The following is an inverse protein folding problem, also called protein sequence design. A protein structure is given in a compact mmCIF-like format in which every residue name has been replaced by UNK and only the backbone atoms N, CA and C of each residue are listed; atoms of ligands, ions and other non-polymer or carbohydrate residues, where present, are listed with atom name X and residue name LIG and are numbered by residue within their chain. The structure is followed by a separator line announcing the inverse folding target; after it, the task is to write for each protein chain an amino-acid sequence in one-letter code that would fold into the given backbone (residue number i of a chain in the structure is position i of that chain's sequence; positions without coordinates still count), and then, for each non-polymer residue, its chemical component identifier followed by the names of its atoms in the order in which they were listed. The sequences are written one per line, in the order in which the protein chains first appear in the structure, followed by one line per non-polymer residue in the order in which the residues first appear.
data_IF_352523194057
#
_entry.id   IF_352523194057
#
_cell.length_a   1.000
_cell.length_b   1.000
_cell.length_c   1.000
_cell.angle_alpha   90.00
_cell.angle_beta   90.00
_cell.angle_gamma   90.00
#
_symmetry.space_group_name_H-M   'P 1'
#
loop_
_entity.id
_entity.type
_entity.pdbx_description
1 polymer ?
#
# COMPACT_ATOMS: atom_id res chain seq x y z
N UNK A 1 -15.88 2.95 22.04
CA UNK A 1 -16.51 2.02 21.36
C UNK A 1 -15.80 1.76 20.26
N UNK A 2 -15.37 0.27 19.72
CA UNK A 2 -15.78 0.05 18.58
C UNK A 2 -16.83 0.06 17.56
N UNK A 3 -17.21 0.64 16.15
CA UNK A 3 -17.48 0.77 15.15
C UNK A 3 -17.95 -0.37 14.75
N UNK A 4 -16.81 -1.04 14.58
CA UNK A 4 -16.82 -2.56 13.85
C UNK A 4 -15.41 -3.27 14.25
N UNK A 5 -15.88 -4.52 13.66
CA UNK A 5 -14.56 -5.70 14.32
C UNK A 5 -14.73 -6.57 13.27
N UNK A 6 -13.56 -6.98 12.34
CA UNK A 6 -14.06 -7.95 11.44
C UNK A 6 -12.49 -8.61 11.45
N UNK A 7 -12.81 -10.20 11.93
CA UNK A 7 -12.00 -10.79 11.56
C UNK A 7 -12.02 -11.25 9.93
N UNK A 8 -10.15 -11.51 9.48
CA UNK A 8 -10.13 -12.04 7.74
C UNK A 8 -9.69 -13.15 7.60
N UNK A 9 -11.14 -13.35 7.46
CA UNK A 9 -11.66 -15.45 6.92
C UNK A 9 -10.37 -16.19 5.88
N UNK A 10 -9.99 -17.16 5.87
CA UNK A 10 -9.66 -18.17 4.95
C UNK A 10 -10.37 -18.47 3.64
N UNK A 11 -9.82 -19.27 3.16
CA UNK A 11 -10.21 -20.57 2.49
C UNK A 11 -11.81 -21.25 2.65
N UNK A 12 -11.61 -21.57 4.08
CA UNK A 12 -12.73 -22.65 4.56
C UNK A 12 -14.25 -22.18 4.23
N UNK A 13 -14.55 -21.36 4.34
CA UNK A 13 -15.80 -20.92 4.72
C UNK A 13 -15.96 -20.87 2.60
N UNK A 14 -15.73 -20.24 1.87
CA UNK A 14 -15.66 -20.22 0.13
C UNK A 14 -15.92 -21.93 -0.01
N UNK A 15 -15.22 -22.58 0.31
CA UNK A 15 -15.14 -24.17 -0.18
C UNK A 15 -16.36 -24.55 0.48
N UNK A 16 -17.11 -24.57 1.38
CA UNK A 16 -17.77 -25.08 2.22
C UNK A 16 -18.98 -24.03 0.71
N UNK A 17 -19.10 -23.23 0.83
CA UNK A 17 -20.16 -22.30 -0.48
C UNK A 17 -19.96 -23.47 -1.46
N UNK A 18 -18.89 -23.35 -2.28
CA UNK A 18 -19.04 -24.60 -3.31
C UNK A 18 -19.44 -25.43 -3.03
N UNK A 19 -18.69 -26.60 -2.12
CA UNK A 19 -19.29 -27.38 -2.17
C UNK A 19 -21.02 -27.73 -1.87
N UNK A 20 -21.24 -27.04 -1.14
CA UNK A 20 -23.05 -26.98 -1.23
C UNK A 20 -23.35 -26.73 -2.47
N UNK A 21 -22.58 -26.80 -3.89
CA UNK A 21 -23.16 -26.14 -4.95
C UNK A 21 -23.47 -24.57 -5.37
N UNK A 22 -22.62 -23.84 -4.98
CA UNK A 22 -22.71 -22.09 -5.06
C UNK A 22 -22.16 -21.94 -6.75
N UNK A 23 -22.40 -21.41 -7.54
CA UNK A 23 -21.86 -20.42 -8.24
C UNK A 23 -21.20 -19.49 -8.27
N UNK A 24 -21.46 -18.37 -7.26
CA UNK A 24 -21.00 -17.20 -7.15
C UNK A 24 -20.98 -17.39 -5.36
N UNK A 25 -20.24 -16.80 -4.84
CA UNK A 25 -19.74 -16.41 -3.04
C UNK A 25 -19.72 -15.36 -3.05
N UNK A 26 -20.22 -14.24 -1.98
CA UNK A 26 -20.23 -13.43 -1.78
C UNK A 26 -19.55 -13.58 0.12
N UNK A 27 -18.08 -13.02 -0.14
CA UNK A 27 -17.75 -13.22 1.75
C UNK A 27 -17.68 -11.65 2.27
N UNK A 28 -17.94 -12.04 3.67
CA UNK A 28 -17.67 -10.66 4.63
C UNK A 28 -16.22 -10.50 4.60
N UNK A 29 -15.77 -10.06 5.35
CA UNK A 29 -14.36 -9.77 5.49
C UNK A 29 -13.17 -11.09 5.18
N UNK A 30 -12.51 -11.54 4.02
CA UNK A 30 -11.87 -12.11 3.91
C UNK A 30 -10.41 -11.96 3.65
N UNK A 31 -9.37 -12.51 3.49
CA UNK A 31 -8.11 -12.14 3.45
C UNK A 31 -8.21 -11.91 1.35
N UNK A 32 -7.62 -10.92 1.16
CA UNK A 32 -8.36 -10.56 -0.46
C UNK A 32 -7.53 -11.51 -1.10
N UNK A 33 -6.42 -11.97 -1.12
CA UNK A 33 -5.56 -13.40 -1.24
C UNK A 33 -6.41 -14.49 -1.27
N UNK A 34 -7.27 -14.37 -0.54
CA UNK A 34 -8.09 -16.31 -0.63
C UNK A 34 -8.89 -16.00 -0.93
N UNK A 35 -9.45 -15.34 -2.41
CA UNK A 35 -10.45 -15.76 -2.86
C UNK A 35 -9.90 -16.50 -4.35
N UNK A 36 -8.74 -16.28 -4.69
CA UNK A 36 -7.87 -17.64 -5.65
C UNK A 36 -7.47 -18.99 -4.59
N UNK A 37 -7.25 -18.90 -4.02
CA UNK A 37 -6.94 -20.47 -3.46
C UNK A 37 -8.00 -21.25 -2.72
N UNK A 38 -9.33 -20.56 -2.82
CA UNK A 38 -10.44 -21.51 -2.30
C UNK A 38 -10.92 -21.77 -3.55
N UNK A 39 -11.10 -21.20 -4.80
CA UNK A 39 -11.86 -22.45 -5.82
C UNK A 39 -10.20 -23.10 -6.03
N UNK A 40 -9.57 -22.82 -5.91
CA UNK A 40 -7.77 -23.79 -6.31
C UNK A 40 -8.42 -25.16 -5.28
N UNK A 41 -8.43 -25.20 -4.20
CA UNK A 41 -8.27 -25.91 -3.20
C UNK A 41 -9.79 -26.83 -3.84
N UNK A 42 -11.32 -26.40 -3.66
CA UNK A 42 -12.04 -26.89 -4.00
C UNK A 42 -11.85 -27.63 -5.64
N UNK A 43 -11.30 -26.97 -6.48
CA UNK A 43 -11.44 -27.84 -7.74
C UNK A 43 -10.29 -29.07 -7.89
N UNK A 44 -9.04 -28.71 -7.12
CA UNK A 44 -7.84 -29.40 -6.77
C UNK A 44 -7.73 -30.82 -5.90
N UNK A 45 -8.88 -30.13 -4.67
CA UNK A 45 -8.67 -31.45 -3.59
C UNK A 45 -7.14 -31.04 -2.60
N UNK A 46 -6.71 -29.20 -2.56
CA UNK A 46 -5.72 -29.85 -1.68
C UNK A 46 -5.31 -29.54 -0.35
N UNK A 47 -4.72 -30.34 0.28
CA UNK A 47 -5.11 -30.73 1.68
C UNK A 47 -4.89 -29.82 2.25
N UNK A 48 -5.51 -28.91 3.58
CA UNK A 48 -5.30 -27.81 4.41
C UNK A 48 -3.97 -27.67 5.00
N UNK A 49 -2.86 -28.97 5.14
CA UNK A 49 -1.60 -28.90 5.35
C UNK A 49 -0.18 -28.80 4.33
N UNK A 50 -0.98 -28.86 3.07
CA UNK A 50 -0.20 -28.81 2.31
C UNK A 50 -0.09 -27.21 1.74
N UNK A 51 0.93 -26.99 2.61
CA UNK A 51 1.56 -25.60 3.07
C UNK A 51 1.78 -24.62 1.30
N UNK A 52 2.91 -25.91 0.87
CA UNK A 52 3.26 -25.26 -0.52
C UNK A 52 2.29 -24.81 -1.19
N UNK A 53 1.70 -25.40 -1.80
CA UNK A 53 0.50 -25.48 -2.49
C UNK A 53 -0.41 -23.97 -2.28
N UNK A 54 -0.92 -23.96 -0.94
CA UNK A 54 -1.87 -22.81 -0.42
C UNK A 54 -1.14 -21.33 -0.52
N UNK A 55 0.64 -21.80 0.17
CA UNK A 55 1.10 -20.38 -0.41
C UNK A 55 1.06 -19.86 -1.62
N UNK A 56 1.49 -20.87 -2.96
CA UNK A 56 1.79 -20.75 -4.12
C UNK A 56 0.05 -20.31 -4.62
N UNK A 57 -1.29 -21.05 -3.84
CA UNK A 57 -2.13 -20.38 -4.70
C UNK A 57 -2.33 -18.99 -4.19
N UNK A 58 -2.10 -18.32 -2.84
CA UNK A 58 -2.14 -17.16 -1.87
C UNK A 58 -1.45 -16.22 -2.89
N UNK A 59 -0.57 -16.36 -3.36
CA UNK A 59 0.67 -15.82 -4.66
C UNK A 59 0.01 -15.47 -5.85
N UNK A 60 -1.01 -16.60 -6.02
CA UNK A 60 -1.66 -16.13 -7.48
C UNK A 60 -2.70 -15.01 -7.17
N UNK A 61 -3.44 -15.21 -5.91
CA UNK A 61 -4.39 -14.34 -5.56
C UNK A 61 -3.75 -12.98 -5.26
N UNK A 62 -2.77 -12.77 -4.97
CA UNK A 62 -2.15 -11.79 -4.43
C UNK A 62 -1.91 -10.83 -5.53
N UNK A 63 -1.20 -11.36 -7.02
CA UNK A 63 -1.22 -11.11 -8.04
C UNK A 63 -2.34 -10.73 -8.95
N UNK A 64 -3.40 -10.88 -8.62
CA UNK A 64 -4.98 -10.91 -9.11
C UNK A 64 -5.58 -9.74 -8.37
N UNK A 65 -5.12 -9.50 -7.37
CA UNK A 65 -6.07 -8.45 -6.33
C UNK A 65 -6.07 -7.06 -7.16
N UNK A 66 -6.54 -6.50 -6.29
CA UNK A 66 -6.91 -4.84 -6.49
C UNK A 66 -6.97 -3.72 -7.53
N UNK A 67 -6.40 -4.83 -9.27
CA UNK A 67 -7.30 -4.36 -10.17
C UNK A 67 -6.15 -5.08 -11.44
N UNK A 68 -5.89 -4.38 -12.04
CA UNK A 68 -5.06 -4.34 -13.56
C UNK A 68 -3.30 -4.15 -13.14
N UNK A 69 -3.26 -4.60 -11.52
CA UNK A 69 -1.81 -3.96 -11.53
C UNK A 69 -0.82 -5.43 -11.96
N UNK A 70 -1.35 -6.77 -11.91
CA UNK A 70 -0.49 -7.58 -12.02
C UNK A 70 -0.17 -7.54 -13.65
N UNK A 71 -1.24 -6.69 -14.45
CA UNK A 71 -1.56 -6.41 -16.07
C UNK A 71 -0.57 -5.24 -16.38
N UNK A 72 0.21 -4.54 -15.62
CA UNK A 72 0.92 -3.17 -15.84
C UNK A 72 -0.22 -2.16 -15.65
N UNK A 73 -1.48 -2.11 -14.63
CA UNK A 73 -1.39 -1.35 -13.98
C UNK A 73 -0.70 -0.12 -12.68
N UNK A 74 -0.29 0.89 -12.20
CA UNK A 74 0.19 1.57 -11.65
C UNK A 74 1.91 1.05 -11.65
N UNK A 75 2.19 0.51 -12.77
CA UNK A 75 3.30 -0.15 -13.71
C UNK A 75 4.46 1.08 -13.33
N UNK A 76 5.88 1.24 -12.61
CA UNK A 76 6.82 2.19 -13.17
C UNK A 76 6.83 2.32 -14.49
N UNK A 77 6.98 1.59 -15.34
CA UNK A 77 7.26 1.95 -16.78
C UNK A 77 6.08 2.19 -17.37
N UNK A 78 5.17 2.56 -16.79
CA UNK A 78 3.85 2.77 -17.13
C UNK A 78 3.81 3.74 -18.95
N UNK A 79 4.83 3.96 -19.46
CA UNK A 79 4.99 4.74 -21.29
C UNK A 79 5.33 2.98 -22.08
N UNK A 80 5.57 2.08 -21.23
CA UNK A 80 5.58 1.11 -21.91
C UNK A 80 4.36 0.21 -22.01
N UNK A 81 3.29 0.40 -21.10
CA UNK A 81 2.07 -0.14 -21.11
C UNK A 81 1.03 0.59 -21.89
N UNK A 82 0.39 -0.55 -23.23
CA UNK A 82 -0.25 -0.38 -23.95
C UNK A 82 -1.47 -0.43 -23.63
N UNK A 83 -2.59 0.33 -24.18
CA UNK A 83 -4.50 0.53 -24.31
C UNK A 83 -4.61 0.79 -22.72
N UNK A 84 -4.24 1.74 -22.13
CA UNK A 84 -4.73 2.21 -20.55
C UNK A 84 -6.04 2.23 -20.46
N UNK A 85 -6.63 2.67 -21.62
CA UNK A 85 -8.48 2.68 -21.52
C UNK A 85 -8.68 1.65 -21.88
N UNK A 86 -8.70 0.53 -22.10
CA UNK A 86 -8.95 -1.02 -22.66
C UNK A 86 -8.22 -2.13 -21.66
N UNK A 87 -7.31 -1.89 -20.33
CA UNK A 87 -6.17 -2.22 -20.05
C UNK A 87 -7.19 -4.28 -19.34
N UNK A 88 -6.77 -5.22 -19.68
CA UNK A 88 -7.20 -6.58 -19.42
C UNK A 88 -7.08 -6.92 -17.63
N UNK A 89 -7.67 -7.34 -16.78
CA UNK A 89 -7.33 -7.96 -15.13
C UNK A 89 -6.25 -8.75 -16.36
N UNK A 90 -5.48 -8.97 -14.87
CA UNK A 90 -4.55 -9.90 -14.89
C UNK A 90 -5.50 -11.37 -14.53
N UNK A 91 -5.01 -12.63 -15.18
CA UNK A 91 -5.23 -14.12 -15.00
C UNK A 91 -4.48 -14.72 -15.13
N UNK A 92 -4.61 -15.49 -13.60
CA UNK A 92 -3.68 -16.89 -12.67
C UNK A 92 -4.18 -17.97 -13.71
N UNK A 93 -3.26 -18.59 -14.44
CA UNK A 93 -3.45 -19.84 -14.87
C UNK A 93 -3.29 -20.89 -14.52
N UNK A 94 -4.01 -21.63 -13.52
CA UNK A 94 -3.46 -22.25 -12.18
C UNK A 94 -3.38 -24.07 -12.42
N UNK A 95 -2.62 -24.64 -12.29
CA UNK A 95 -2.16 -26.10 -12.41
C UNK A 95 -2.42 -26.87 -10.80
N UNK A 96 -2.80 -28.10 -10.89
CA UNK A 96 -3.10 -29.07 -9.77
C UNK A 96 -2.30 -29.17 -8.81
N UNK A 97 -0.90 -29.06 -9.76
CA UNK A 97 0.35 -29.13 -8.34
C UNK A 97 1.07 -27.87 -7.96
N UNK A 98 0.21 -27.41 -8.30
CA UNK A 98 0.77 -25.76 -7.34
C UNK A 98 0.70 -24.44 -8.55
N UNK A 99 1.39 -25.23 -9.17
CA UNK A 99 2.50 -23.80 -10.38
C UNK A 99 1.11 -23.06 -11.06
N UNK A 100 1.33 -22.04 -11.73
CA UNK A 100 0.92 -20.97 -12.21
C UNK A 100 2.10 -20.25 -12.62
N UNK A 101 1.06 -19.57 -14.17
CA UNK A 101 1.05 -18.09 -14.92
C UNK A 101 0.11 -16.99 -14.78
N UNK A 102 0.77 -15.99 -14.61
CA UNK A 102 0.11 -14.40 -14.70
C UNK A 102 -0.40 -14.11 -16.25
N UNK A 103 -1.37 -14.07 -16.52
CA UNK A 103 -1.64 -13.89 -18.20
C UNK A 103 -2.66 -12.33 -17.96
N UNK A 104 -3.22 -12.08 -19.65
CA UNK A 104 -4.63 -11.26 -19.79
C UNK A 104 -5.08 -11.73 -20.58
N UNK A 105 -6.12 -11.18 -20.64
CA UNK A 105 -7.09 -11.63 -22.19
C UNK A 105 -6.54 -11.41 -22.95
N UNK A 106 -6.84 -11.59 -24.12
CA UNK A 106 -6.14 -11.69 -25.63
C UNK A 106 -6.44 -10.29 -26.16
N UNK A 107 -6.17 -9.77 -26.86
CA UNK A 107 -6.62 -8.33 -27.68
C UNK A 107 -7.09 -6.49 -26.69
N UNK A 108 -6.95 -7.04 -25.24
CA UNK A 108 -6.93 -5.68 -24.14
C UNK A 108 -5.76 -5.14 -24.64
N UNK A 109 -5.15 -3.95 -23.89
CA UNK A 109 -4.35 -3.52 -23.50
C UNK A 109 -3.71 -4.34 -22.08
N UNK A 110 -2.57 -3.40 -21.20
CA UNK A 110 -1.88 -3.86 -20.39
C UNK A 110 -0.85 -4.68 -20.74
N UNK A 111 0.26 -4.69 -19.91
CA UNK A 111 2.02 -5.17 -20.28
C UNK A 111 2.27 -6.03 -18.88
N UNK A 112 2.05 -7.77 -19.01
CA UNK A 112 2.14 -8.84 -18.03
C UNK A 112 4.10 -8.97 -18.45
N UNK A 113 4.80 -8.53 -17.72
CA UNK A 113 6.46 -9.08 -17.49
C UNK A 113 6.73 -9.59 -16.27
N UNK A 114 7.57 -9.83 -15.86
CA UNK A 114 8.46 -10.43 -14.57
C UNK A 114 8.78 -8.64 -14.05
N UNK A 115 8.99 -7.89 -14.45
CA UNK A 115 8.73 -6.30 -13.67
C UNK A 115 7.48 -6.13 -13.24
N UNK A 116 6.36 -6.12 -14.02
CA UNK A 116 5.62 -5.59 -13.53
C UNK A 116 4.64 -6.81 -12.51
N UNK A 117 4.87 -8.18 -12.83
CA UNK A 117 4.00 -9.19 -11.94
C UNK A 117 4.90 -9.04 -10.89
N UNK A 118 6.26 -8.67 -10.29
CA UNK A 118 7.34 -8.62 -9.30
C UNK A 118 6.65 -6.98 -8.52
N UNK A 119 6.53 -6.03 -9.24
CA UNK A 119 5.55 -5.00 -8.24
C UNK A 119 4.39 -5.39 -7.39
N UNK A 120 3.74 -6.28 -8.06
CA UNK A 120 2.56 -6.32 -7.53
C UNK A 120 3.27 -7.54 -6.52
N UNK A 121 4.02 -8.23 -6.37
CA UNK A 121 4.10 -9.00 -5.87
C UNK A 121 4.45 -8.47 -4.37
N UNK A 122 5.30 -7.25 -4.71
CA UNK A 122 6.06 -6.29 -3.39
C UNK A 122 5.26 -5.93 -2.85
N UNK A 123 4.09 -5.43 -2.92
CA UNK A 123 3.01 -4.46 -2.39
C UNK A 123 1.93 -4.84 -1.42
N UNK A 124 2.33 -3.75 -0.87
CA UNK A 124 1.71 -3.87 1.26
C UNK A 124 1.89 -5.49 1.59
N UNK A 125 3.24 -5.83 0.97
CA UNK A 125 3.64 -6.79 2.22
C UNK A 125 4.64 -6.25 3.71
N UNK A 126 4.28 -7.25 4.08
CA UNK A 126 5.13 -6.89 5.23
C UNK A 126 6.80 -7.20 5.53
N UNK A 127 7.17 -8.06 6.07
CA UNK A 127 8.34 -9.46 6.15
C UNK A 127 7.71 -10.34 5.22
N UNK A 128 8.44 -10.28 3.62
CA UNK A 128 8.33 -11.53 2.89
C UNK A 128 9.06 -13.13 3.37
N UNK A 129 9.29 -13.37 4.26
CA UNK A 129 9.75 -14.47 4.67
C UNK A 129 8.38 -14.72 5.99
N UNK A 130 8.08 -14.34 6.37
CA UNK A 130 6.70 -14.10 7.34
C UNK A 130 5.17 -13.55 6.75
N UNK A 131 5.27 -13.89 5.82
CA UNK A 131 3.76 -13.25 5.24
C UNK A 131 2.52 -13.77 5.47
N UNK A 132 1.74 -13.69 6.72
CA UNK A 132 0.53 -14.43 7.60
C UNK A 132 -0.71 -14.07 6.83
N UNK A 133 -1.03 -15.00 6.25
CA UNK A 133 -2.22 -15.09 5.47
C UNK A 133 -3.07 -16.32 6.75
N UNK A 134 -4.56 -16.18 6.80
CA UNK A 134 -5.54 -16.64 7.40
C UNK A 134 -5.29 -18.24 6.96
N UNK A 135 -5.07 -18.91 6.44
CA UNK A 135 -4.74 -20.65 5.74
C UNK A 135 -3.42 -20.82 5.94
N UNK A 136 -2.26 -20.11 5.71
CA UNK A 136 -0.88 -20.18 5.74
C UNK A 136 -0.21 -19.32 5.69
N UNK A 137 1.29 -19.54 6.16
CA UNK A 137 2.18 -18.31 6.34
C UNK A 137 3.45 -18.19 5.44
N UNK A 138 2.85 -17.35 4.22
CA UNK A 138 4.23 -17.24 3.25
C UNK A 138 5.40 -17.15 3.30
N UNK A 139 6.39 -17.74 2.10
CA UNK A 139 8.04 -16.96 2.15
C UNK A 139 7.76 -17.02 1.08
N UNK A 140 8.19 -15.83 0.57
CA UNK A 140 8.15 -15.07 -0.92
C UNK A 140 9.70 -15.14 -1.39
N UNK A 141 10.64 -15.07 -0.30
CA UNK A 141 11.99 -14.80 -0.42
C UNK A 141 12.36 -15.26 -2.14
N UNK A 142 12.16 -16.68 -2.51
CA UNK A 142 12.49 -17.35 -3.25
C UNK A 142 11.40 -17.43 -4.30
N UNK A 143 10.75 -16.34 -4.57
CA UNK A 143 9.88 -16.56 -5.65
C UNK A 143 10.83 -16.11 -7.20
N UNK A 144 10.34 -16.67 -7.96
CA UNK A 144 11.39 -16.48 -9.22
C UNK A 144 10.26 -16.18 -10.54
N UNK A 145 10.30 -15.06 -11.30
CA UNK A 145 9.78 -14.25 -12.15
C UNK A 145 10.06 -15.34 -13.43
N UNK A 146 9.40 -16.17 -14.48
CA UNK A 146 10.26 -16.12 -15.67
C UNK A 146 8.99 -16.18 -16.85
N UNK A 147 9.39 -14.90 -17.50
CA UNK A 147 8.44 -14.99 -19.08
C UNK A 147 8.71 -15.68 -19.62
N UNK A 148 7.51 -16.32 -19.94
CA UNK A 148 7.04 -18.22 -20.71
C UNK A 148 6.73 -17.67 -22.03
N UNK A 149 6.52 -16.07 -22.54
CA UNK A 149 5.55 -15.84 -23.52
C UNK A 149 5.10 -14.42 -23.43
N UNK A 150 4.90 -13.65 -24.59
CA UNK A 150 4.57 -12.50 -25.02
C UNK A 150 3.01 -12.05 -23.86
N UNK A 151 2.95 -11.21 -22.91
CA UNK A 151 2.27 -11.12 -22.13
C UNK A 151 1.85 -12.58 -20.92
N UNK A 152 3.15 -13.77 -20.97
CA UNK A 152 2.80 -14.29 -19.59
C UNK A 152 4.15 -14.85 -18.84
N UNK A 153 4.01 -14.76 -17.60
CA UNK A 153 5.15 -14.99 -16.55
C UNK A 153 4.65 -15.77 -15.64
N UNK A 154 5.70 -17.07 -15.70
CA UNK A 154 5.60 -18.03 -14.82
C UNK A 154 5.90 -17.65 -13.43
N UNK A 155 5.27 -17.80 -12.39
CA UNK A 155 5.66 -17.76 -10.99
C UNK A 155 5.98 -18.77 -10.09
N UNK A 156 6.70 -19.47 -9.55
CA UNK A 156 7.23 -20.39 -9.10
C UNK A 156 7.56 -19.99 -7.82
N UNK A 157 7.78 -21.05 -6.49
CA UNK A 157 8.79 -20.69 -5.59
C UNK A 157 8.19 -19.98 -4.28
N UNK A 158 7.38 -19.90 -3.92
CA UNK A 158 6.47 -19.63 -2.82
C UNK A 158 6.18 -20.92 -1.96
N UNK A 159 6.90 -20.94 -0.84
CA UNK A 159 6.83 -21.68 0.32
C UNK A 159 6.04 -21.06 1.52
N UNK A 160 5.41 -22.14 1.81
CA UNK A 160 4.05 -22.39 2.96
C UNK A 160 4.76 -23.04 4.05
N UNK A 161 4.10 -22.02 5.13
CA UNK A 161 4.40 -22.89 6.76
C UNK A 161 2.99 -23.04 7.24
N UNK A 162 2.84 -23.52 8.43
CA UNK A 162 1.63 -23.84 8.94
C UNK A 162 1.13 -22.40 8.94
N UNK A 163 -0.61 -22.37 9.10
CA UNK A 163 -1.48 -21.30 9.30
C UNK A 163 -1.43 -20.81 10.59
N UNK A 164 -1.57 -19.56 10.97
CA UNK A 164 -1.58 -18.84 12.22
C UNK A 164 -2.28 -19.47 13.22
N UNK A 165 -2.15 -19.55 14.61
CA UNK A 165 -3.23 -19.94 15.21
C UNK A 165 -4.13 -18.67 15.75
N UNK A 166 -4.27 -17.70 15.37
CA UNK A 166 -5.16 -16.65 15.11
C UNK A 166 -5.10 -15.85 14.10
N UNK A 167 -6.60 -15.39 13.89
CA UNK A 167 -6.91 -14.34 12.55
C UNK A 167 -6.19 -13.01 13.07
N UNK A 168 -5.80 -12.29 11.97
CA UNK A 168 -5.92 -10.93 11.83
C UNK A 168 -7.16 -10.58 12.16
N UNK A 169 -7.52 -9.38 13.03
CA UNK A 169 -9.21 -8.86 12.92
C UNK A 169 -8.80 -6.91 13.28
N UNK A 170 -9.62 -6.67 12.25
CA UNK A 170 -9.69 -5.21 12.03
C UNK A 170 -10.80 -4.05 12.84
N UNK A 171 -10.26 -3.84 13.68
CA UNK A 171 -11.14 -3.24 15.05
C UNK A 171 -11.25 -1.34 14.19
N UNK A 172 -12.37 -0.66 13.67
CA UNK A 172 -12.40 0.50 13.76
C UNK A 172 -13.63 1.02 14.63
N UNK A 173 -12.49 2.36 15.11
CA UNK A 173 -14.10 3.65 16.14
C UNK A 173 -13.59 4.93 15.32
N UNK A 174 -14.74 5.40 15.41
CA UNK A 174 -14.55 7.17 15.26
C UNK A 174 -13.37 7.85 16.45
N UNK A 175 -12.97 8.51 15.76
CA UNK A 175 -11.39 9.70 17.03
C UNK A 175 -12.12 10.90 16.20
N UNK A 176 -12.99 11.92 16.25
CA UNK A 176 -13.10 12.92 15.99
C UNK A 176 -13.70 13.06 14.79
N UNK A 177 -13.25 14.14 13.92
CA UNK A 177 -14.10 14.79 12.90
C UNK A 177 -12.87 15.61 12.06
N UNK A 178 -12.68 15.29 10.97
CA UNK A 178 -12.06 16.45 9.95
C UNK A 178 -12.64 16.89 8.78
N UNK A 179 -12.14 17.70 8.12
CA UNK A 179 -12.23 18.51 6.80
C UNK A 179 -11.29 18.47 5.94
N UNK A 180 -11.06 18.49 4.46
CA UNK A 180 -10.21 19.04 3.63
C UNK A 180 -10.83 20.04 2.57
N UNK A 181 -10.51 21.24 2.05
CA UNK A 181 -10.41 21.79 1.50
C UNK A 181 -9.00 22.21 -0.26
N UNK A 182 -9.39 22.31 -1.21
CA UNK A 182 -8.71 22.81 -2.27
C UNK A 182 -9.29 23.93 -2.43
N UNK A 183 -8.22 24.96 -2.77
CA UNK A 183 -8.38 26.25 -3.55
C UNK A 183 -7.04 26.09 -4.81
N UNK A 184 -7.57 26.35 -6.21
CA UNK A 184 -6.61 26.89 -7.24
C UNK A 184 -6.07 27.84 -7.13
N UNK A 185 -4.61 28.65 -6.77
CA UNK A 185 -4.06 29.89 -6.88
C UNK A 185 -2.85 29.83 -8.03
N UNK A 186 -3.61 31.18 -9.17
CA UNK A 186 -3.13 31.45 -10.01
C UNK A 186 -2.21 32.53 -10.13
N UNK A 187 -1.38 32.97 -11.51
CA UNK A 187 -0.67 33.98 -11.43
C UNK A 187 1.07 34.06 -10.66
N UNK A 188 1.87 35.45 -10.57
CA UNK A 188 3.32 35.70 -9.83
C UNK A 188 3.04 35.22 -8.88
N UNK A 189 3.91 34.07 -7.99
CA UNK A 189 4.29 34.01 -6.77
C UNK A 189 3.17 32.72 -6.12
N UNK A 190 2.44 32.04 -6.90
CA UNK A 190 1.12 31.18 -6.82
C UNK A 190 1.68 30.79 -5.45
N UNK A 191 3.04 29.94 -5.33
CA UNK A 191 3.43 29.23 -4.03
C UNK A 191 3.15 30.13 -2.48
N UNK A 192 3.87 31.06 -2.48
CA UNK A 192 3.66 32.06 -1.92
C UNK A 192 2.71 32.52 -1.44
N UNK A 193 1.85 33.05 -2.54
CA UNK A 193 0.61 32.86 -2.29
C UNK A 193 -0.64 32.11 -1.34
N UNK A 194 0.09 31.01 -1.85
CA UNK A 194 -0.75 29.96 -1.20
C UNK A 194 -0.65 29.47 0.11
N UNK A 195 0.51 29.49 0.49
CA UNK A 195 1.56 29.20 1.86
C UNK A 195 0.54 29.86 2.53
N UNK A 196 0.35 31.73 2.43
CA UNK A 196 0.05 32.76 3.36
C UNK A 196 -1.37 32.68 3.07
N UNK A 197 -2.27 32.45 2.28
CA UNK A 197 -3.51 32.19 2.15
C UNK A 197 -3.68 30.75 3.48
N UNK A 198 -3.51 29.82 3.21
CA UNK A 198 -3.73 28.48 3.88
C UNK A 198 -3.55 28.87 5.22
N UNK A 199 -2.08 29.34 5.73
CA UNK A 199 -1.98 29.68 7.50
C UNK A 199 -2.35 30.50 7.85
N UNK A 200 -3.33 32.05 7.32
CA UNK A 200 -4.35 32.92 7.32
C UNK A 200 -5.87 31.90 7.75
N UNK A 201 -6.23 31.20 6.66
CA UNK A 201 -7.48 30.53 6.98
C UNK A 201 -7.49 29.75 8.38
N UNK A 202 -6.54 29.12 8.53
CA UNK A 202 -6.32 28.36 9.58
C UNK A 202 -6.10 29.44 11.27
N UNK A 203 -5.40 30.51 11.03
CA UNK A 203 -5.13 31.36 12.10
C UNK A 203 -6.35 31.90 12.43
N UNK A 204 -7.11 32.63 11.43
CA UNK A 204 -8.28 33.41 11.57
C UNK A 204 -9.49 32.40 12.41
N UNK A 205 -9.43 31.89 11.66
CA UNK A 205 -10.51 29.81 12.08
C UNK A 205 -10.15 29.83 13.90
N UNK A 206 -8.71 30.23 13.93
CA UNK A 206 -8.69 29.40 15.25
C UNK A 206 -9.13 30.45 16.45
N UNK A 207 -8.66 31.78 15.80
CA UNK A 207 -8.94 33.11 16.85
C UNK A 207 -10.50 33.08 16.79
N UNK A 208 -11.20 32.83 15.89
CA UNK A 208 -12.85 33.05 16.08
C UNK A 208 -13.23 31.71 16.62
N UNK A 209 -12.68 30.86 16.67
CA UNK A 209 -12.80 29.51 17.14
C UNK A 209 -12.85 29.56 18.60
N UNK A 210 -11.50 30.19 19.47
CA UNK A 210 -11.53 30.71 20.79
C UNK A 210 -12.81 31.77 21.32
N UNK A 211 -12.70 32.67 20.56
CA UNK A 211 -13.75 33.44 20.90
C UNK A 211 -15.09 32.86 20.90
N UNK A 212 -15.22 32.22 20.22
CA UNK A 212 -16.63 31.15 20.54
C UNK A 212 -16.42 30.14 21.55
N UNK A 213 -15.50 30.21 22.34
CA UNK A 213 -15.29 28.91 23.31
C UNK A 213 -15.01 27.78 22.50
N UNK A 214 -15.15 27.40 21.49
CA UNK A 214 -14.80 25.83 20.55
C UNK A 214 -13.61 25.61 21.25
N UNK A 215 -13.63 23.88 20.95
CA UNK A 215 -12.13 23.44 21.09
C UNK A 215 -11.21 23.55 19.52
N UNK A 216 -10.03 23.85 19.42
CA UNK A 216 -9.18 23.65 19.16
C UNK A 216 -8.66 22.54 18.10
N UNK A 217 -8.21 23.08 17.17
CA UNK A 217 -7.82 21.76 15.66
C UNK A 217 -6.37 20.99 16.78
N UNK A 218 -7.04 19.47 16.42
CA UNK A 218 -5.99 18.50 16.44
C UNK A 218 -4.84 18.24 15.90
N UNK A 219 -5.27 18.94 14.67
CA UNK A 219 -4.11 18.52 13.68
C UNK A 219 -4.79 19.56 12.63
N UNK A 220 -3.34 20.00 11.90
CA UNK A 220 -3.69 20.95 10.72
C UNK A 220 -2.63 20.39 9.42
N UNK A 221 -3.18 20.50 8.29
CA UNK A 221 -2.17 20.46 7.24
C UNK A 221 -2.42 21.34 6.40
N UNK A 222 -1.31 22.31 5.61
CA UNK A 222 -1.54 23.06 4.31
C UNK A 222 -0.26 22.48 3.55
N UNK A 223 -0.96 22.30 2.45
CA UNK A 223 0.41 21.55 1.07
C UNK A 223 0.07 22.52 0.02
N UNK A 224 0.96 22.56 -0.63
CA UNK A 224 0.88 23.40 -1.98
C UNK A 224 1.12 22.08 -3.15
N UNK A 225 0.30 21.35 -3.62
CA UNK A 225 0.29 20.80 -4.91
C UNK A 225 1.08 21.77 -5.87
N UNK A 226 1.97 21.33 -7.02
CA UNK A 226 2.28 22.21 -7.73
C UNK A 226 3.96 22.57 -7.34
N UNK A 227 3.71 22.69 -5.66
CA UNK A 227 5.45 23.18 -4.88
C UNK A 227 6.25 22.05 -4.37
N UNK A 228 5.49 20.77 -4.89
CA UNK A 228 6.77 19.83 -4.22
C UNK A 228 6.62 19.38 -2.94
N UNK A 229 5.49 19.78 -2.37
CA UNK A 229 5.78 19.52 -1.01
C UNK A 229 5.88 18.09 -0.29
N UNK A 230 5.35 17.17 -1.39
CA UNK A 230 5.64 15.55 -0.75
C UNK A 230 6.88 15.51 -1.03
N UNK A 231 7.57 16.03 -1.74
CA UNK A 231 9.32 15.86 -1.83
C UNK A 231 10.09 16.34 -0.42
N UNK A 232 8.93 17.23 0.65
CA UNK A 232 10.10 17.51 1.50
C UNK A 232 10.86 18.21 1.17
N UNK A 233 12.43 17.94 1.49
CA UNK A 233 14.23 18.78 1.41
C UNK A 233 14.49 18.31 -0.26
N UNK A 234 13.73 17.87 -1.07
CA UNK A 234 14.14 16.95 -2.59
C UNK A 234 13.20 17.61 -3.40
N UNK A 235 12.35 18.72 -2.89
CA UNK A 235 11.74 19.45 -3.94
C UNK A 235 13.01 20.42 -5.10
N UNK A 236 12.36 19.99 -5.77
CA UNK A 236 13.29 21.25 -7.10
C UNK A 236 12.44 22.14 -7.51
N UNK A 237 10.91 22.18 -7.44
CA UNK A 237 10.15 23.05 -8.17
C UNK A 237 9.12 24.13 -7.01
N UNK A 238 9.51 25.26 -7.02
CA UNK A 238 9.09 26.20 -6.16
C UNK A 238 8.55 27.73 -6.62
N UNK A 239 8.62 28.08 -8.54
CA UNK A 239 8.55 28.97 -8.97
C UNK A 239 6.85 28.60 -9.87
N UNK A 240 5.97 28.22 -9.76
CA UNK A 240 4.74 27.42 -9.95
C UNK A 240 3.60 28.64 -10.47
N UNK A 241 3.22 28.92 -11.77
CA UNK A 241 1.78 29.83 -11.31
C UNK A 241 1.38 29.58 -11.54
N UNK A 242 0.91 28.20 -10.75
CA UNK A 242 -0.21 27.82 -11.00
C UNK A 242 -0.13 26.76 -9.92
N UNK A 243 -1.02 26.70 -9.16
CA UNK A 243 -0.79 25.64 -7.56
C UNK A 243 -1.90 25.20 -7.17
N UNK A 244 -2.44 24.08 -6.45
CA UNK A 244 -3.28 23.47 -5.46
C UNK A 244 -3.37 23.98 -4.11
N UNK A 245 -3.87 25.48 -3.59
CA UNK A 245 -4.01 25.39 -1.86
C UNK A 245 -4.32 24.16 -1.55
N UNK A 246 -4.00 23.17 -1.12
CA UNK A 246 -4.71 21.86 0.06
C UNK A 246 -4.61 22.25 1.47
N UNK A 247 -5.58 22.65 2.46
CA UNK A 247 -6.15 22.47 3.74
C UNK A 247 -6.68 21.48 4.18
N UNK A 248 -6.63 20.81 5.33
CA UNK A 248 -6.84 19.95 6.02
C UNK A 248 -7.06 20.10 7.50
N UNK A 249 -8.10 20.16 8.41
CA UNK A 249 -7.88 20.32 9.83
C UNK A 249 -8.39 18.99 10.32
N UNK A 250 -8.31 18.24 11.64
CA UNK A 250 -8.94 17.59 12.90
C UNK A 250 -9.07 18.01 13.76
N UNK A 251 -10.35 17.95 14.44
CA UNK A 251 -10.58 17.93 15.60
C UNK A 251 -11.87 17.50 16.59
N UNK A 252 -12.03 16.88 17.89
CA UNK A 252 -12.79 16.48 18.49
C UNK A 252 -14.10 17.24 18.48
N UNK A 253 -13.98 18.67 18.09
CA UNK A 253 -15.18 19.42 18.01
C UNK A 253 -15.16 20.05 16.62
N UNK A 254 -16.48 19.45 16.18
CA UNK A 254 -17.40 19.74 14.84
C UNK A 254 -17.35 20.88 14.17
N UNK A 255 -17.66 21.64 15.58
CA UNK A 255 -18.29 23.46 14.97
C UNK A 255 -16.73 23.99 14.88
N UNK A 256 -15.84 23.84 15.83
CA UNK A 256 -14.67 24.46 14.74
C UNK A 256 -14.00 24.40 12.91
N UNK A 257 -14.23 23.66 12.69
CA UNK A 257 -14.48 22.59 11.50
C UNK A 257 -15.37 23.29 10.68
N UNK A 258 -16.60 23.32 10.82
CA UNK A 258 -18.23 23.73 10.21
C UNK A 258 -17.70 25.44 10.28
N UNK A 259 -16.93 25.83 11.53
CA UNK A 259 -16.36 27.34 11.29
C UNK A 259 -14.99 27.57 10.01
N UNK A 260 -14.47 26.74 9.62
CA UNK A 260 -13.09 26.57 8.88
C UNK A 260 -13.69 26.55 7.63
N UNK A 261 -15.05 25.56 7.11
CA UNK A 261 -15.53 24.86 6.34
C UNK A 261 -16.48 26.79 5.74
N UNK A 262 -16.73 27.85 6.81
CA UNK A 262 -17.51 29.68 6.54
C UNK A 262 -16.44 29.96 6.02
N UNK A 263 -14.72 29.98 6.75
CA UNK A 263 -13.42 30.82 6.21
C UNK A 263 -13.06 30.32 5.18
N UNK A 264 -13.21 29.30 4.44
CA UNK A 264 -12.16 28.84 3.03
C UNK A 264 -12.98 29.93 1.70
N UNK A 265 -14.19 30.41 1.66
CA UNK A 265 -14.38 31.06 0.32
C UNK A 265 -14.38 32.12 0.61
N UNK A 266 -14.28 33.02 1.66
CA UNK A 266 -14.61 34.23 2.35
C UNK A 266 -12.77 34.64 1.71
N UNK A 267 -11.99 33.67 1.90
CA UNK A 267 -10.71 33.80 1.49
C UNK A 267 -10.57 34.77 0.18
N UNK A 268 -10.95 33.88 -0.71
CA UNK A 268 -11.36 34.15 -2.53
C UNK A 268 -11.46 35.95 -2.60
N UNK A 269 -12.04 36.53 -2.00
CA UNK A 269 -12.32 38.26 -2.23
C UNK A 269 -11.79 39.04 -1.28
N UNK A 270 -11.02 38.29 -0.01
CA UNK A 270 -10.38 38.93 1.01
C UNK A 270 -8.81 38.76 1.41
N UNK A 271 -8.11 37.74 0.89
CA UNK A 271 -6.95 37.32 0.64
C UNK A 271 -6.11 37.38 -0.85
N UNK A 272 -5.46 36.13 -1.40
CA UNK A 272 -4.57 36.50 -2.06
C UNK A 272 -5.33 36.70 -3.37
N UNK A 273 -4.76 37.73 -4.45
CA UNK A 273 -5.33 37.88 -5.84
C UNK A 273 -4.75 36.49 -6.20
N UNK A 274 -5.74 36.00 -7.09
CA UNK A 274 -5.49 34.39 -8.25
C UNK A 274 -6.51 33.50 -7.35
N UNK A 275 -6.98 33.53 -6.41
CA UNK A 275 -7.43 32.01 -5.54
C UNK A 275 -9.08 32.24 -6.64
N UNK A 276 -8.88 30.81 -6.88
CA UNK A 276 -9.87 30.27 -7.87
C UNK A 276 -10.51 28.89 -7.40
N UNK A 277 -11.30 27.88 -8.86
CA UNK A 277 -11.52 26.90 -8.30
C UNK A 277 -12.07 26.27 -7.35
N UNK A 278 -12.61 26.99 -6.65
CA UNK A 278 -13.31 26.48 -5.81
C UNK A 278 -14.90 25.57 -6.14
N UNK A 279 -15.30 24.57 -6.85
CA UNK A 279 -15.84 24.48 -7.51
C UNK A 279 -17.00 23.49 -7.03
N UNK A 280 -15.98 22.97 -5.95
CA UNK A 280 -16.93 21.43 -5.32
C UNK A 280 -17.89 21.79 -4.09
N UNK A 281 -18.35 23.02 -4.07
CA UNK A 281 -18.98 23.84 -2.71
C UNK A 281 -17.95 23.74 -1.44
N UNK A 282 -18.66 24.35 -0.43
CA UNK A 282 -18.64 24.23 0.92
C UNK A 282 -18.15 22.39 1.35
N UNK A 283 -16.76 22.51 1.81
CA UNK A 283 -16.47 21.37 2.32
C UNK A 283 -17.25 21.07 3.42
N UNK A 284 -17.37 19.87 3.75
CA UNK A 284 -18.39 19.44 5.16
C UNK A 284 -17.63 18.54 6.20
N UNK A 285 -17.26 18.88 7.54
CA UNK A 285 -16.75 17.92 8.62
C UNK A 285 -17.21 16.75 8.54
N UNK A 286 -16.28 15.32 8.20
CA UNK A 286 -16.17 14.15 8.08
C UNK A 286 -15.96 13.13 9.21
N UNK A 287 -16.11 12.31 9.99
CA UNK A 287 -15.98 11.47 10.86
C UNK A 287 -14.74 10.76 10.43
N UNK A 288 -13.30 10.90 11.47
CA UNK A 288 -12.28 10.30 11.09
C UNK A 288 -12.67 8.91 11.48
N UNK A 289 -12.21 7.98 10.78
CA UNK A 289 -12.10 6.64 11.37
C UNK A 289 -10.77 6.09 11.43
N UNK A 290 -10.69 5.79 13.05
CA UNK A 290 -9.42 5.05 13.06
C UNK A 290 -9.13 3.85 12.96
N UNK A 291 -8.37 2.74 12.60
CA UNK A 291 -8.70 1.41 12.76
C UNK A 291 -7.14 0.98 13.29
N UNK A 292 -7.55 0.00 14.32
CA UNK A 292 -6.07 -1.32 14.78
C UNK A 292 -6.11 -2.57 14.41
N UNK A 293 -4.96 -3.37 14.09
CA UNK A 293 -4.92 -4.84 13.77
C UNK A 293 -4.90 -4.91 15.14
N UNK A 294 -5.88 -6.19 15.23
CA UNK A 294 -5.48 -6.96 16.87
C UNK A 294 -5.98 -8.74 16.49
N UNK A 295 -5.46 -9.37 17.00
CA UNK A 295 -5.12 -10.55 16.60
C UNK A 295 -6.73 -11.47 17.93
N UNK A 296 -7.41 -12.53 17.41
CA UNK A 296 -8.48 -13.11 17.80
C UNK A 296 -7.94 -14.26 17.64
N UNK A 297 -8.48 -15.33 18.86
CA UNK A 297 -7.96 -17.06 18.24
C UNK A 297 -8.83 -17.28 17.47
N UNK A 298 -9.02 -18.61 16.75
CA UNK A 298 -9.49 -18.75 15.98
C UNK A 298 -11.11 -19.80 16.25
N UNK A 299 -10.95 -20.20 17.59
CA UNK A 299 -11.59 -21.19 18.27
C UNK A 299 -12.86 -19.71 18.89
N UNK A 300 -12.60 -18.72 18.71
CA UNK A 300 -13.31 -17.45 19.25
C UNK A 300 -14.55 -16.96 17.75
N UNK A 301 -14.39 -17.44 16.78
CA UNK A 301 -14.62 -16.85 15.47
C UNK A 301 -15.23 -18.30 14.87
N UNK A 302 -17.12 -17.70 14.47
CA UNK A 302 -18.22 -18.44 13.76
C UNK A 302 -17.82 -18.16 12.61
N UNK A 303 -17.60 -19.31 11.88
CA UNK A 303 -17.61 -19.04 10.07
C UNK A 303 -19.09 -19.42 9.82
N UNK A 304 -20.55 -19.00 9.16
CA UNK A 304 -21.52 -18.84 8.60
C UNK A 304 -21.75 -18.87 7.57
N UNK A 305 -22.25 -19.96 7.01
CA UNK A 305 -22.76 -19.78 5.34
C UNK A 305 -23.82 -20.13 4.90
N UNK A 306 -24.21 -19.39 3.95
CA UNK A 306 -25.64 -18.79 3.64
C UNK A 306 -25.87 -19.46 2.51
N UNK A 307 -26.63 -20.79 2.14
CA UNK A 307 -27.04 -21.20 0.55
C UNK A 307 -27.92 -21.82 0.68
N UNK A 308 -28.95 -21.16 -0.24
CA UNK A 308 -30.28 -21.55 -0.82
C UNK A 308 -31.60 -21.84 0.62
N UNK A 309 -31.59 -20.66 1.33
CA UNK A 309 -32.47 -20.07 2.39
C UNK A 309 -31.94 -20.65 3.67
N UNK A 310 -30.71 -22.16 3.82
CA UNK A 310 -30.19 -22.18 4.53
C UNK A 310 -28.89 -21.63 5.28
N UNK A 311 -29.08 -21.70 6.31
CA UNK A 311 -26.94 -21.43 7.09
C UNK A 311 -26.61 -22.35 7.78
N UNK A 312 -25.92 -22.68 7.23
CA UNK A 312 -24.83 -23.83 8.35
C UNK A 312 -23.12 -22.85 9.05
N UNK A 313 -23.10 -23.94 10.50
CA UNK A 313 -21.46 -23.25 10.66
C UNK A 313 -20.63 -24.13 9.99
N UNK A 314 -19.55 -23.88 9.96
CA UNK A 314 -18.41 -24.63 9.28
C UNK A 314 -17.26 -24.52 10.66
N UNK A 315 -16.50 -25.22 10.81
CA UNK A 315 -15.76 -24.70 12.01
C UNK A 315 -14.21 -25.28 11.30
N UNK A 316 -13.16 -24.05 11.16
CA UNK A 316 -12.34 -23.39 10.41
C UNK A 316 -11.33 -25.04 10.38
N UNK A 317 -10.42 -25.52 9.92
CA UNK A 317 -9.53 -26.40 10.02
C UNK A 317 -8.65 -26.43 11.32
N UNK A 318 -8.42 -27.69 11.91
CA UNK A 318 -7.68 -27.24 13.20
C UNK A 318 -5.97 -26.88 12.60
N UNK A 319 -5.54 -25.88 13.43
CA UNK A 319 -4.00 -25.48 13.02
C UNK A 319 -3.42 -26.46 14.05
N UNK A 320 -2.33 -27.54 12.73
CA UNK A 320 -1.39 -28.07 13.79
C UNK A 320 -0.16 -27.87 14.37
N UNK A 321 -0.70 -28.17 15.83
CA UNK A 321 -0.39 -27.69 17.26
C UNK A 321 1.52 -28.16 16.70
N UNK A 322 2.05 -27.14 16.17
CA UNK A 322 3.52 -26.99 16.15
C UNK A 322 3.56 -25.40 15.93
N UNK A 323 5.21 -25.44 16.80
CA UNK A 323 5.24 -23.87 16.93
C UNK A 323 5.57 -22.72 16.29
N UNK A 324 4.32 -22.17 15.63
CA UNK A 324 4.32 -20.87 15.31
C UNK A 324 5.24 -20.20 16.25
N UNK A 325 5.60 -20.30 17.14
CA UNK A 325 6.56 -19.63 18.25
C UNK A 325 7.99 -19.92 18.10
N UNK A 326 8.40 -20.55 16.98
CA UNK A 326 9.89 -20.54 17.10
C UNK A 326 10.65 -21.07 16.12
N UNK A 327 9.59 -21.10 14.66
CA UNK A 327 10.67 -20.89 13.52
C UNK A 327 10.68 -19.67 12.73
N UNK A 328 11.84 -19.31 13.19
CA UNK A 328 12.56 -17.82 12.44
C UNK A 328 11.76 -16.65 12.83
N UNK A 329 11.99 -16.30 13.62
CA UNK A 329 12.17 -14.68 13.97
C UNK A 329 13.37 -14.63 13.05
N UNK A 330 12.93 -13.47 11.82
CA UNK A 330 13.48 -12.99 11.26
C UNK A 330 14.49 -11.86 11.90
N UNK A 331 16.05 -12.11 12.09
CA UNK A 331 16.51 -11.30 12.55
C UNK A 331 16.72 -10.81 11.39
N UNK A 332 16.31 -9.24 11.46
CA UNK A 332 16.97 -8.04 10.78
C UNK A 332 18.24 -8.57 10.34
N UNK A 333 18.55 -8.67 8.74
CA UNK A 333 19.78 -8.97 8.47
C UNK A 333 20.36 -7.82 8.69
N UNK A 334 21.02 -7.68 9.51
CA UNK A 334 21.90 -6.04 9.86
C UNK A 334 22.74 -6.58 8.41
N UNK A 335 22.32 -5.61 7.04
CA UNK A 335 22.78 -5.77 5.63
C UNK A 335 24.13 -5.88 5.87
N UNK A 336 24.73 -6.88 4.57
CA UNK A 336 26.46 -6.99 4.86
C UNK A 336 27.08 -5.75 4.95
N UNK A 337 28.06 -5.58 5.76
CA UNK A 337 29.06 -4.46 5.55
C UNK A 337 29.54 -4.33 4.48
N UNK A 338 29.09 -2.57 4.53
CA UNK A 338 29.67 -2.73 2.98
C UNK A 338 31.24 -2.80 2.87
N UNK A 339 30.91 -3.68 1.89
CA UNK A 339 32.27 -4.11 1.54
C UNK A 339 32.70 -3.33 0.54
N UNK A 340 34.03 -2.80 -0.31
CA UNK A 340 34.84 -1.96 -1.09
C UNK A 340 34.43 -2.70 -2.36
N UNK A 341 33.25 -3.07 -3.24
CA UNK A 341 32.73 -3.90 -4.23
C UNK A 341 32.97 -2.11 -5.03
N UNK A 342 33.52 -2.77 -6.41
CA UNK A 342 33.83 -1.70 -7.00
C UNK A 342 31.85 -1.40 -7.82
N UNK A 343 31.46 -0.15 -8.06
CA UNK A 343 30.16 -0.27 -9.11
C UNK A 343 30.84 -0.49 -10.14
N UNK A 344 30.21 -1.20 -10.83
CA UNK A 344 29.72 -1.70 -12.56
C UNK A 344 29.46 -0.38 -13.09
N UNK A 345 30.73 0.19 -13.98
CA UNK A 345 30.40 1.18 -14.89
C UNK A 345 29.05 1.35 -15.92
N UNK A 346 27.85 1.00 -15.90
CA UNK A 346 26.81 0.72 -16.48
C UNK A 346 26.03 1.80 -16.11
N UNK A 347 26.17 2.45 -14.97
CA UNK A 347 25.15 3.25 -15.17
C UNK A 347 25.67 4.88 -14.88
N UNK A 348 25.17 5.68 -15.89
CA UNK A 348 26.14 6.89 -15.79
C UNK A 348 25.52 7.89 -14.68
N UNK A 349 27.11 8.91 -14.81
CA UNK A 349 27.04 9.68 -13.82
C UNK A 349 25.90 10.48 -13.90
N UNK A 350 24.70 10.21 -12.69
CA UNK A 350 23.48 11.24 -12.35
C UNK A 350 22.39 10.55 -12.82
N UNK A 351 22.58 8.90 -13.00
CA UNK A 351 21.52 8.29 -12.81
C UNK A 351 20.90 8.18 -11.20
N UNK A 352 19.54 7.62 -11.47
CA UNK A 352 18.75 7.92 -10.68
C UNK A 352 17.82 6.58 -10.62
N UNK A 353 17.58 6.01 -8.97
CA UNK A 353 16.99 4.29 -8.62
C UNK A 353 16.09 4.20 -9.82
N UNK A 354 15.52 5.16 -10.49
CA UNK A 354 14.72 4.38 -11.48
C UNK A 354 15.29 3.97 -12.69
N UNK A 355 16.32 4.05 -13.05
CA UNK A 355 17.25 3.62 -13.94
C UNK A 355 17.70 2.35 -13.99
N UNK A 356 17.75 1.61 -12.52
CA UNK A 356 18.29 0.45 -12.59
C UNK A 356 16.94 -0.74 -11.24
N UNK A 357 16.15 0.05 -11.56
CA UNK A 357 14.59 -0.43 -10.28
C UNK A 357 13.52 -0.14 -10.56
N UNK A 358 12.70 -1.07 -10.79
CA UNK A 358 10.83 -0.69 -10.90
C UNK A 358 10.32 -0.87 -9.03
N UNK A 359 9.55 0.11 -8.81
CA UNK A 359 9.15 -0.04 -7.70
C UNK A 359 7.59 0.49 -7.16
N UNK A 360 7.07 0.23 -5.88
CA UNK A 360 5.92 0.33 -5.52
C UNK A 360 5.85 0.17 -4.51
N UNK A 361 4.99 1.34 -3.68
CA UNK A 361 4.43 1.43 -2.57
C UNK A 361 2.87 1.28 -1.75
N UNK A 362 2.83 1.26 -0.54
CA UNK A 362 1.38 1.42 -0.20
C UNK A 362 0.98 1.29 1.11
N UNK A 363 0.05 1.08 2.14
CA UNK A 363 -0.20 1.06 3.06
C UNK A 363 -0.27 -0.02 3.68
N UNK A 364 0.46 -0.51 4.97
CA UNK A 364 -0.66 -1.55 6.05
C UNK A 364 -0.31 -0.52 7.31
N UNK A 365 -2.15 -0.46 6.94
CA UNK A 365 -2.36 0.20 8.90
C UNK A 365 -1.66 1.59 8.86
N UNK A 366 -0.44 1.47 9.94
CA UNK A 366 0.25 3.07 9.91
C UNK A 366 1.51 3.05 9.72
N UNK A 367 1.77 1.57 8.90
CA UNK A 367 2.97 1.27 8.28
C UNK A 367 2.76 2.10 6.15
N UNK A 368 3.78 1.91 6.11
CA UNK A 368 4.53 1.90 4.24
C UNK A 368 5.41 1.00 3.66
N UNK A 369 4.78 0.05 3.30
CA UNK A 369 5.63 -0.64 2.39
C UNK A 369 6.23 0.04 1.55
N UNK A 370 7.71 -0.51 0.74
CA UNK A 370 7.85 -0.22 -0.46
C UNK A 370 8.96 -0.99 -1.32
N UNK A 371 8.58 -2.08 -2.17
CA UNK A 371 8.85 -2.54 -2.71
C UNK A 371 9.77 -2.35 -3.47
N UNK A 372 11.24 -2.53 -4.15
CA UNK A 372 11.91 -2.55 -4.87
C UNK A 372 12.13 -3.89 -5.74
N UNK A 373 12.59 -3.57 -7.18
CA UNK A 373 12.51 -4.85 -7.93
C UNK A 373 13.93 -4.35 -8.86
N UNK A 374 15.13 -5.34 -9.01
CA UNK A 374 15.95 -4.97 -9.79
C UNK A 374 15.78 -5.10 -11.15
N UNK A 375 16.30 -4.28 -12.19
CA UNK A 375 16.36 -4.75 -13.07
C UNK A 375 16.90 -5.79 -14.22
N UNK A 376 18.10 -5.98 -13.42
CA UNK A 376 18.80 -7.26 -13.73
C UNK A 376 19.99 -7.21 -12.75
N UNK A 377 21.06 -8.26 -12.94
CA UNK A 377 21.82 -8.54 -11.93
C UNK A 377 23.01 -7.62 -11.94
N UNK A 378 23.18 -6.93 -12.61
CA UNK A 378 24.21 -5.93 -12.04
C UNK A 378 23.73 -5.06 -10.81
N UNK A 379 22.27 -4.40 -11.27
CA UNK A 379 21.20 -3.68 -10.47
C UNK A 379 21.08 -4.32 -9.13
N UNK A 380 20.82 -5.39 -9.32
CA UNK A 380 20.50 -6.08 -8.03
C UNK A 380 21.72 -6.39 -7.01
N UNK A 381 23.32 -6.39 -7.35
CA UNK A 381 24.11 -6.30 -6.44
C UNK A 381 24.11 -4.91 -5.71
N UNK A 382 24.07 -3.77 -6.52
CA UNK A 382 24.59 -2.16 -6.30
C UNK A 382 23.19 -2.35 -5.60
N UNK A 383 22.21 -2.25 -5.54
CA UNK A 383 21.03 -2.14 -4.83
C UNK A 383 21.52 -2.77 -3.61
N UNK A 384 21.27 -4.01 -3.45
CA UNK A 384 21.75 -4.82 -2.09
C UNK A 384 23.04 -4.89 -0.79
N UNK A 385 23.89 -4.17 -1.77
CA UNK A 385 24.97 -3.16 -1.72
C UNK A 385 24.49 -2.11 -0.76
N UNK A 386 24.09 -1.64 -1.40
CA UNK A 386 24.10 0.18 -1.01
C UNK A 386 22.90 0.87 -0.95
N UNK A 387 21.43 -0.12 -1.40
CA UNK A 387 20.03 0.78 -1.08
C UNK A 387 19.95 -0.22 0.48
N UNK A 388 20.44 0.42 1.84
CA UNK A 388 19.81 0.25 3.26
C UNK A 388 19.02 0.50 3.73
N UNK A 389 18.47 0.18 4.87
CA UNK A 389 17.69 1.07 5.65
C UNK A 389 17.69 2.18 5.97
N UNK A 390 18.75 2.66 6.61
CA UNK A 390 19.10 3.88 6.88
C UNK A 390 19.28 4.66 5.55
N UNK A 391 19.28 4.63 4.28
CA UNK A 391 19.90 5.72 3.21
C UNK A 391 18.29 5.46 2.90
N UNK A 392 17.40 4.73 3.16
CA UNK A 392 15.87 5.29 2.73
C UNK A 392 15.39 5.85 3.72
N UNK A 393 15.67 5.70 5.10
CA UNK A 393 14.61 6.13 6.15
C UNK A 393 15.46 8.07 6.41
N UNK A 394 16.74 8.21 6.03
CA UNK A 394 17.20 9.24 5.54
C UNK A 394 16.48 10.50 4.37
N UNK A 395 16.37 9.36 3.32
CA UNK A 395 16.04 10.04 1.97
C UNK A 395 14.47 10.50 2.51
N UNK A 396 13.79 9.81 3.13
CA UNK A 396 12.01 10.01 3.51
C UNK A 396 11.91 10.72 5.28
N UNK A 397 12.80 11.18 5.59
CA UNK A 397 12.94 11.96 6.52
C UNK A 397 11.53 13.16 6.87
N UNK A 398 11.78 13.59 5.51
CA UNK A 398 10.61 14.76 5.78
C UNK A 398 8.89 13.51 5.60
N UNK A 399 9.01 12.33 5.84
CA UNK A 399 7.58 11.73 5.87
C UNK A 399 7.98 11.40 7.44
N UNK A 400 8.83 11.13 8.14
CA UNK A 400 9.04 11.24 10.02
C UNK A 400 9.36 9.57 9.60
N UNK A 401 10.58 9.20 8.78
CA UNK A 401 10.83 7.93 8.55
C UNK A 401 11.92 7.53 9.27
N UNK A 402 11.73 7.19 10.83
CA UNK A 402 12.84 7.66 11.71
C UNK A 402 12.75 5.45 11.83
N UNK A 403 12.45 4.77 11.70
CA UNK A 403 12.24 2.88 11.85
C UNK A 403 12.26 2.46 10.80
N UNK A 404 12.78 1.82 9.69
CA UNK A 404 13.21 1.39 8.61
C UNK A 404 13.33 0.16 8.51
N UNK A 405 12.45 -0.85 8.10
CA UNK A 405 12.72 -2.21 8.02
C UNK A 405 13.28 -2.84 7.15
N UNK A 406 14.48 -3.97 6.34
CA UNK A 406 15.00 -4.16 5.04
C UNK A 406 15.02 -5.36 5.08
N UNK A 407 13.71 -5.96 4.09
CA UNK A 407 14.17 -7.60 3.85
C UNK A 407 14.52 -7.49 2.44
N UNK A 408 15.72 -9.10 2.12
CA UNK A 408 15.72 -9.40 0.87
C UNK A 408 15.00 -10.18 -0.04
N UNK A 409 14.49 -10.27 -1.45
CA UNK A 409 13.67 -11.28 -1.72
C UNK A 409 14.62 -11.92 -3.02
N UNK A 410 15.89 -12.74 -2.74
CA UNK A 410 16.88 -12.99 -3.68
C UNK A 410 16.33 -13.48 -4.83
N UNK A 411 15.18 -14.34 -4.98
CA UNK A 411 14.70 -15.27 -6.38
C UNK A 411 13.99 -14.07 -7.11
N UNK A 412 13.75 -12.84 -6.51
CA UNK A 412 13.19 -12.39 -7.62
C UNK A 412 14.13 -10.64 -7.73
N UNK A 413 15.52 -10.74 -6.98
CA UNK A 413 16.21 -10.05 -7.77
C UNK A 413 15.81 -8.47 -6.26
N UNK A 414 15.01 -8.68 -5.72
CA UNK A 414 14.50 -7.34 -4.72
C UNK A 414 14.13 -6.81 -3.63
N UNK A 415 14.59 -6.08 -2.80
CA UNK A 415 14.17 -5.47 -1.62
C UNK A 415 12.71 -5.06 -1.16
N UNK A 416 12.57 -5.51 0.03
CA UNK A 416 11.52 -5.08 0.80
C UNK A 416 11.87 -4.00 1.82
N UNK A 417 10.97 -3.08 1.86
CA UNK A 417 11.35 -1.94 2.86
C UNK A 417 9.69 -1.93 3.83
N UNK A 418 9.90 -1.61 5.05
CA UNK A 418 9.05 -0.91 5.72
C UNK A 418 9.59 0.11 6.89
N UNK A 419 8.67 0.98 6.66
CA UNK A 419 8.49 2.35 7.00
C UNK A 419 7.21 2.35 8.05
N UNK A 420 8.01 2.58 9.90
CA UNK A 420 7.14 2.15 10.73
C UNK A 420 6.69 3.64 11.19
N UNK A 421 5.03 4.00 11.21
CA UNK A 421 4.36 5.20 12.01
C UNK A 421 4.27 6.34 10.77
N UNK A 422 4.98 6.08 9.49
CA UNK A 422 4.81 7.26 8.62
C UNK A 422 3.52 7.80 8.21
N UNK A 423 2.14 7.23 8.66
CA UNK A 423 1.44 8.07 7.96
C UNK A 423 0.42 8.47 9.33
N UNK A 424 0.55 9.13 9.98
CA UNK A 424 -0.06 9.80 11.44
C UNK A 424 -1.19 9.03 11.73
N UNK A 425 -1.57 7.88 12.11
CA UNK A 425 -2.64 7.22 12.35
C UNK A 425 -3.23 5.79 11.36
N UNK A 426 -2.65 5.91 10.74
CA UNK A 426 -3.07 5.26 9.01
C UNK A 426 -4.05 6.11 7.88
N UNK A 427 -4.46 5.94 6.60
CA UNK A 427 -4.59 6.24 6.19
C UNK A 427 -6.16 6.49 5.86
N UNK A 428 -7.00 6.40 7.04
CA UNK A 428 -8.26 6.93 6.83
C UNK A 428 -8.10 7.92 8.42
N UNK A 429 -7.08 8.44 8.67
CA UNK A 429 -6.99 9.46 9.71
C UNK A 429 -5.63 10.53 9.42
N UNK A 430 -4.48 10.22 8.58
CA UNK A 430 -3.67 10.53 7.57
C UNK A 430 -4.29 12.24 7.20
N UNK A 431 -3.73 13.61 7.64
CA UNK A 431 -4.55 14.84 6.80
C UNK A 431 -3.64 15.13 5.83
N UNK A 432 -2.18 14.41 4.99
CA UNK A 432 -2.16 14.40 3.78
C UNK A 432 -1.94 13.94 2.63
N UNK A 433 -2.33 15.05 1.83
CA UNK A 433 -2.53 14.36 0.48
C UNK A 433 -2.75 13.31 -0.19
N UNK A 434 -1.37 12.51 -0.03
CA UNK A 434 -0.83 11.09 -0.35
C UNK A 434 -1.49 10.56 1.04
N UNK A 435 -2.56 10.28 1.21
CA UNK A 435 -3.40 10.05 3.20
C UNK A 435 -2.16 7.92 3.12
N UNK A 436 -2.14 7.56 1.80
CA UNK A 436 -1.63 6.22 1.59
C UNK A 436 -0.26 5.70 1.46
N UNK A 437 0.64 6.38 0.97
CA UNK A 437 1.79 6.59 0.88
C UNK A 437 2.28 5.90 -0.78
N UNK A 438 0.66 6.01 -1.27
CA UNK A 438 1.16 5.72 -3.10
C UNK A 438 2.56 6.06 -4.09
N UNK A 439 2.35 7.38 -3.31
CA UNK A 439 3.23 8.04 -4.01
C UNK A 439 5.19 8.05 -3.69
N UNK A 440 5.11 7.14 -2.58
CA UNK A 440 6.50 7.20 -1.73
C UNK A 440 7.49 6.44 -2.47
N UNK A 441 6.90 5.45 -3.19
CA UNK A 441 7.95 4.55 -4.40
C UNK A 441 8.73 5.62 -5.02
N UNK A 442 7.68 6.22 -6.11
CA UNK A 442 7.98 7.31 -7.00
C UNK A 442 8.60 8.35 -6.58
N UNK A 443 8.79 8.79 -5.10
CA UNK A 443 10.06 9.51 -4.63
C UNK A 443 10.64 9.18 -4.23
N UNK A 444 11.11 8.12 -3.70
CA UNK A 444 12.17 7.03 -3.72
C UNK A 444 12.99 6.75 -5.04
N UNK A 445 12.17 6.46 -5.90
CA UNK A 445 12.75 6.61 -7.69
C UNK A 445 13.40 7.43 -8.00
N UNK A 446 13.24 8.78 -7.81
CA UNK A 446 13.61 9.76 -7.86
C UNK A 446 15.30 10.00 -7.13
N UNK A 447 15.91 9.10 -6.31
CA UNK A 447 16.96 9.40 -5.53
C UNK A 447 17.93 9.24 -6.73
N UNK A 448 18.63 10.04 -6.83
CA UNK A 448 20.14 9.78 -7.39
C UNK A 448 20.78 8.92 -7.44
N UNK A 449 21.35 8.25 -7.80
CA UNK A 449 22.71 7.12 -7.31
C UNK A 449 23.76 7.73 -6.17
N UNK A 450 24.36 8.63 -6.70
CA UNK A 450 25.26 9.13 -5.70
C UNK A 450 24.91 9.12 -4.20
N UNK A 451 23.19 9.31 -4.13
CA UNK A 451 23.10 9.37 -2.39
C UNK A 451 22.98 8.18 -1.87
N UNK A 452 23.09 6.49 -2.74
CA UNK A 452 22.96 5.88 -2.48
C UNK A 452 24.55 5.07 -1.39
N UNK A 453 25.94 6.00 -1.76
CA UNK A 453 27.00 6.14 -0.98
C UNK A 453 27.37 6.36 0.31
N UNK A 454 26.04 7.09 1.42
CA UNK A 454 26.26 7.96 2.31
C UNK A 454 26.72 6.55 3.28
#
# INVERSE_FOLDING_TARGET
RPMSANAYLGVSGIVAALEAGADIVVTGRCADSALTPAPLNHRFGWRMDDWDRLAQGSLAGHLIECGCQGAGGLFTDWRNVPGWDDMGFPIAVCAADGSFEISKIDGTGGLITPLSVGEQMLYEIGDPADYRLPDVICDFRNVQLEQTGPNRVSVTGAKGYPAPTHYKASVTWQAGWRMTATLMIGGGEAVAKARRAGEAILTRTSRLGAEQGLAPFTQTSVEVIGAEDSYGRHGRMSGNREVILKIAAASDDKAILALLSKEIFPSATAMSPGITGAAAGRPKPAPVIRGSGVLIARDQVEIMVHHDGKAFTITAPEVAKGTATEMNAPKSSSGPKATNGQCTENFAPGGRLIDCAVARSGDKGNLVNIGVMARDEAAWQLLRQKLSASVVADWLEHLGAGQVERFELPGSRSLNFVLHDVLNGGGMANLRMDAQGKAVAQMLLDMPLSELAG
#
